data_IF_437892036627
#
_entry.id   IF_437892036627
#
_cell.length_a   1.000
_cell.length_b   1.000
_cell.length_c   1.000
_cell.angle_alpha   90.00
_cell.angle_beta   90.00
_cell.angle_gamma   90.00
#
_symmetry.space_group_name_H-M   'P 1'
#
loop_
_entity.id
_entity.type
_entity.pdbx_description
1 polymer ?
#
# COMPACT_ATOMS: atom_id res chain seq x y z
N UNK A 1 -25.59 8.58 -5.20
CA UNK A 1 -24.50 9.58 -5.87
C UNK A 1 -23.40 10.57 -4.60
N UNK A 2 -22.84 10.57 -4.57
CA UNK A 2 -21.76 11.49 -3.51
C UNK A 2 -21.61 13.00 -4.86
N UNK A 3 -22.29 13.51 -3.96
CA UNK A 3 -22.54 14.88 -4.37
C UNK A 3 -21.34 15.91 -4.42
N UNK A 4 -20.89 16.10 -5.38
CA UNK A 4 -19.68 16.78 -5.62
C UNK A 4 -19.66 18.05 -4.80
N UNK A 5 -20.21 18.50 -4.64
CA UNK A 5 -19.77 19.57 -3.29
C UNK A 5 -19.48 19.64 -1.76
N UNK A 6 -19.20 18.16 -1.81
CA UNK A 6 -18.87 18.20 -0.44
C UNK A 6 -17.48 17.43 -0.22
N UNK A 7 -16.98 17.28 -1.76
CA UNK A 7 -15.34 17.05 -2.49
C UNK A 7 -14.61 17.88 -1.34
N UNK A 8 -14.91 19.35 -1.45
CA UNK A 8 -13.84 19.79 -1.32
C UNK A 8 -12.49 20.54 0.30
N UNK A 9 -13.30 19.71 1.07
CA UNK A 9 -12.59 19.25 1.99
C UNK A 9 -11.99 18.16 2.51
N UNK A 10 -12.59 17.16 2.09
CA UNK A 10 -12.45 15.82 2.40
C UNK A 10 -11.13 15.38 2.26
N UNK A 11 -10.18 15.35 3.66
CA UNK A 11 -9.23 14.96 3.76
C UNK A 11 -8.80 13.46 4.19
N UNK A 12 -9.99 12.46 4.80
CA UNK A 12 -10.04 11.54 4.45
C UNK A 12 -11.33 10.63 3.87
N UNK A 13 -11.14 9.63 3.15
CA UNK A 13 -11.87 9.06 2.30
C UNK A 13 -11.89 7.40 3.33
N UNK A 14 -13.01 7.07 3.66
CA UNK A 14 -13.01 5.27 4.20
C UNK A 14 -14.21 5.06 3.56
N UNK A 15 -13.62 3.82 3.12
CA UNK A 15 -15.19 2.75 2.58
C UNK A 15 -14.98 1.50 3.72
N UNK A 16 -15.78 0.89 4.01
CA UNK A 16 -15.76 0.02 4.66
C UNK A 16 -17.16 -1.24 4.12
N UNK A 17 -16.70 -2.16 3.05
CA UNK A 17 -17.83 -3.13 2.89
C UNK A 17 -17.67 -4.68 3.57
N UNK A 18 -18.44 -5.03 4.45
CA UNK A 18 -18.16 -6.81 5.08
C UNK A 18 -19.32 -7.61 4.32
N UNK A 19 -19.85 -7.30 3.51
CA UNK A 19 -21.34 -7.93 2.75
C UNK A 19 -20.60 -8.98 1.72
N UNK A 20 -21.49 -9.94 2.15
CA UNK A 20 -20.93 -11.14 1.16
C UNK A 20 -22.16 -11.53 -0.03
N UNK A 21 -21.44 -10.15 -0.73
CA UNK A 21 -22.89 -9.60 -1.64
C UNK A 21 -22.91 -9.18 -3.00
N UNK A 22 -22.44 -9.98 -3.80
CA UNK A 22 -22.32 -9.88 -5.46
C UNK A 22 -23.47 -8.66 -6.19
N UNK A 23 -22.91 -7.26 -5.69
CA UNK A 23 -23.11 -6.29 -6.35
C UNK A 23 -22.19 -5.58 -6.86
N UNK A 24 -21.97 -5.15 -8.33
CA UNK A 24 -20.37 -4.73 -9.12
C UNK A 24 -20.47 -3.07 -8.86
N UNK A 25 -20.35 -2.71 -7.40
CA UNK A 25 -19.64 -1.11 -7.06
C UNK A 25 -18.31 -0.55 -7.87
N UNK A 26 -17.43 -1.73 -8.70
CA UNK A 26 -16.30 -1.34 -8.93
C UNK A 26 -16.03 -0.51 -9.89
N UNK A 27 -17.60 -0.04 -10.88
CA UNK A 27 -16.95 1.27 -11.46
C UNK A 27 -17.60 2.34 -10.75
N UNK A 28 -18.06 2.83 -9.73
CA UNK A 28 -18.57 3.66 -8.94
C UNK A 28 -17.57 4.15 -7.91
N UNK A 29 -17.01 2.62 -7.58
CA UNK A 29 -15.48 3.37 -6.02
C UNK A 29 -14.54 3.72 -7.33
N UNK A 30 -14.38 3.07 -8.59
CA UNK A 30 -13.48 3.46 -9.36
C UNK A 30 -13.45 5.49 -9.30
N UNK A 31 -14.98 5.58 -9.60
CA UNK A 31 -15.35 7.11 -10.04
C UNK A 31 -15.08 7.87 -8.93
N UNK A 32 -15.56 6.94 -7.54
CA UNK A 32 -15.39 8.32 -6.32
C UNK A 32 -13.52 8.21 -6.06
N UNK A 33 -13.03 7.31 -6.44
CA UNK A 33 -11.40 7.34 -6.25
C UNK A 33 -10.67 8.60 -6.96
N UNK A 34 -11.17 8.74 -8.57
CA UNK A 34 -10.73 9.65 -9.64
C UNK A 34 -10.97 10.67 -9.00
N UNK A 35 -12.56 11.01 -8.64
CA UNK A 35 -12.87 12.32 -8.07
C UNK A 35 -11.92 12.62 -6.84
N UNK A 36 -11.75 11.50 -5.42
CA UNK A 36 -10.83 12.39 -4.47
C UNK A 36 -10.11 12.86 -4.75
N UNK A 37 -9.11 11.66 -5.50
CA UNK A 37 -7.65 12.15 -5.85
C UNK A 37 -7.16 12.96 -6.38
N UNK A 38 -8.37 13.80 -7.12
CA UNK A 38 -7.77 14.95 -8.32
C UNK A 38 -8.26 16.63 -7.12
N UNK A 39 -8.82 16.38 -5.72
CA UNK A 39 -9.00 17.03 -5.32
C UNK A 39 -8.07 17.45 -3.28
N UNK A 40 -7.16 16.53 -3.59
CA UNK A 40 -6.01 16.94 -2.62
C UNK A 40 -6.32 16.00 -1.41
N UNK A 41 -6.57 14.75 -1.84
CA UNK A 41 -7.19 13.65 -0.49
C UNK A 41 -5.66 13.33 0.31
N UNK A 42 -5.81 13.15 1.94
CA UNK A 42 -4.71 12.77 2.02
C UNK A 42 -4.34 11.51 2.84
N UNK A 43 -6.09 10.44 3.10
CA UNK A 43 -6.34 9.57 3.87
C UNK A 43 -7.25 8.74 2.63
N UNK A 44 -6.54 7.70 2.50
CA UNK A 44 -7.60 6.46 1.75
C UNK A 44 -7.31 5.04 2.25
N UNK A 45 -8.57 4.48 2.53
CA UNK A 45 -8.63 3.37 3.69
C UNK A 45 -9.64 2.50 3.15
N UNK A 46 -9.56 1.47 2.07
CA UNK A 46 -10.25 1.18 1.35
C UNK A 46 -10.34 -0.57 2.03
N UNK A 47 -11.36 -1.20 2.70
CA UNK A 47 -11.76 -1.81 3.02
C UNK A 47 -13.32 -2.85 2.03
N UNK A 48 -12.63 -3.12 0.83
CA UNK A 48 -13.85 -3.49 -0.11
C UNK A 48 -13.18 -4.44 -1.50
N UNK A 49 -14.15 -4.94 -1.88
CA UNK A 49 -13.58 -6.17 -2.90
C UNK A 49 -13.61 -5.10 -4.24
N UNK A 50 -12.39 -4.78 -4.41
CA UNK A 50 -12.11 -4.24 -5.78
C UNK A 50 -11.35 -4.80 -6.80
N UNK A 51 -11.19 -4.99 -8.21
CA UNK A 51 -10.78 -5.61 -8.37
C UNK A 51 -9.37 -4.83 -9.30
N UNK A 52 -9.84 -3.47 -9.52
CA UNK A 52 -8.98 -2.55 -10.51
C UNK A 52 -9.24 -1.22 -9.41
N UNK A 53 -7.48 -0.44 -9.14
CA UNK A 53 -7.44 0.17 -8.72
C UNK A 53 -6.91 1.57 -9.65
N UNK A 54 -7.21 2.99 -9.91
CA UNK A 54 -6.51 4.03 -10.79
C UNK A 54 -5.13 3.82 -10.51
N UNK A 55 -4.66 3.98 -11.69
CA UNK A 55 -3.29 4.25 -11.47
C UNK A 55 -2.58 5.57 -10.91
N UNK A 56 -3.67 6.60 -10.84
CA UNK A 56 -3.58 8.23 -9.81
C UNK A 56 -3.33 7.73 -8.61
N UNK A 57 -3.67 6.59 -8.16
CA UNK A 57 -3.59 6.62 -6.21
C UNK A 57 -2.24 5.97 -6.59
N UNK A 58 -1.25 5.68 -7.34
CA UNK A 58 -0.17 5.42 -6.54
C UNK A 58 1.07 6.64 -7.49
N UNK A 59 0.17 7.73 -7.83
CA UNK A 59 1.16 9.27 -8.22
C UNK A 59 0.57 9.92 -7.67
N UNK A 60 -0.55 9.85 -6.06
CA UNK A 60 -0.96 11.26 -5.87
C UNK A 60 -0.24 11.90 -5.00
N UNK A 61 0.09 12.99 -4.86
CA UNK A 61 1.23 14.09 -4.28
C UNK A 61 0.53 14.28 -2.80
N UNK A 62 -0.64 14.72 -2.33
CA UNK A 62 -0.95 14.88 -1.14
C UNK A 62 -1.28 13.49 -0.21
N UNK A 63 -0.99 12.36 -1.03
CA UNK A 63 -1.39 11.22 -0.13
C UNK A 63 -0.34 10.95 0.99
N UNK A 64 -0.93 10.85 2.34
CA UNK A 64 -0.09 10.61 3.13
C UNK A 64 -0.37 8.99 3.74
N UNK A 65 -1.54 8.97 3.49
CA UNK A 65 -2.08 7.17 4.13
C UNK A 65 -2.94 6.37 3.57
N UNK A 66 -2.15 5.42 2.90
CA UNK A 66 -3.23 4.62 1.97
C UNK A 66 -2.93 3.49 2.77
N UNK A 67 -3.97 2.71 3.18
CA UNK A 67 -4.66 1.84 3.91
C UNK A 67 -5.75 0.88 2.35
N UNK A 68 -5.16 -0.76 1.88
CA UNK A 68 -6.07 -1.38 1.05
C UNK A 68 -5.94 -2.77 1.62
N UNK A 69 -7.49 -2.96 2.20
CA UNK A 69 -7.76 -4.11 2.07
C UNK A 69 -8.89 -4.81 1.33
N UNK A 70 -8.47 -5.07 -0.20
CA UNK A 70 -9.03 -5.71 -1.44
C UNK A 70 -8.19 -6.83 -2.06
N UNK A 71 -8.64 -7.49 -3.14
CA UNK A 71 -8.97 -8.69 -3.55
C UNK A 71 -7.91 -7.70 -4.84
N UNK A 72 -7.97 -6.52 -5.28
CA UNK A 72 -7.30 -6.11 -6.12
C UNK A 72 -6.04 -6.09 -6.87
N UNK A 73 -5.64 -5.81 -8.25
CA UNK A 73 -4.50 -6.57 -8.59
C UNK A 73 -4.02 -5.57 -8.96
N UNK A 74 -2.06 -5.14 -8.22
CA UNK A 74 -1.31 -4.00 -8.70
C UNK A 74 -0.79 -4.63 -9.74
N UNK A 75 -0.95 -4.12 -10.73
CA UNK A 75 -0.35 -4.37 -12.24
C UNK A 75 1.40 -3.60 -12.07
N UNK A 76 2.65 -3.50 -12.84
CA UNK A 76 3.05 -2.85 -12.86
C UNK A 76 2.73 -1.65 -13.18
N UNK A 77 3.07 -0.75 -11.98
CA UNK A 77 2.76 0.95 -13.03
C UNK A 77 4.55 1.27 -13.66
N UNK A 78 4.20 1.90 -14.42
CA UNK A 78 5.57 2.64 -14.95
C UNK A 78 6.34 3.47 -14.02
N UNK A 79 5.32 4.43 -13.72
CA UNK A 79 5.94 5.02 -12.86
C UNK A 79 5.07 5.01 -11.22
N UNK A 80 5.69 5.34 -10.08
CA UNK A 80 5.38 5.50 -8.72
C UNK A 80 5.45 6.48 -7.89
N UNK A 81 4.93 7.83 -7.55
CA UNK A 81 5.43 9.03 -7.01
C UNK A 81 4.35 9.23 -5.96
N UNK A 82 4.96 9.14 -4.71
CA UNK A 82 3.85 9.27 -3.25
C UNK A 82 4.31 10.31 -2.55
N UNK A 83 5.37 11.41 -2.84
CA UNK A 83 6.04 12.20 -2.25
C UNK A 83 5.29 12.50 -0.39
N UNK A 84 4.09 12.39 -0.22
CA UNK A 84 3.91 12.54 0.69
C UNK A 84 3.69 11.43 2.14
N UNK A 85 3.87 10.19 1.37
CA UNK A 85 2.97 8.88 1.66
C UNK A 85 4.18 8.45 2.82
N UNK A 86 3.45 8.31 4.12
CA UNK A 86 4.00 8.10 5.47
C UNK A 86 3.49 6.88 5.71
N UNK A 87 2.26 6.76 5.53
CA UNK A 87 1.44 5.07 6.06
C UNK A 87 1.10 4.25 4.54
N UNK A 88 1.80 2.92 4.28
CA UNK A 88 0.91 2.34 3.31
C UNK A 88 0.65 0.23 3.46
N UNK A 89 -0.57 0.31 3.85
CA UNK A 89 -1.21 -1.23 4.61
C UNK A 89 -1.93 -1.68 3.27
N UNK A 90 -1.04 -2.58 3.00
CA UNK A 90 -1.67 -3.61 1.65
C UNK A 90 -1.83 -4.71 2.69
N UNK A 91 -3.51 -5.77 2.61
CA UNK A 91 -3.94 -6.49 2.55
C UNK A 91 -5.07 -7.00 1.39
N UNK A 92 -4.46 -8.45 1.35
CA UNK A 92 -5.54 -9.50 0.24
C UNK A 92 -5.30 -8.88 -0.84
N UNK A 93 -4.06 -8.09 -1.15
CA UNK A 93 -3.82 -7.52 -2.44
C UNK A 93 -2.49 -8.32 -3.33
N UNK A 94 -2.85 -8.66 -4.52
CA UNK A 94 -2.17 -9.19 -5.59
C UNK A 94 -1.18 -8.68 -6.38
N UNK A 95 -0.04 -9.05 -5.81
CA UNK A 95 1.39 -8.18 -6.62
C UNK A 95 2.49 -9.09 -7.48
N UNK A 96 2.59 -8.76 -8.14
CA UNK A 96 2.94 -9.70 -9.47
C UNK A 96 4.37 -9.81 -9.43
N UNK A 97 5.23 -8.88 -8.69
CA UNK A 97 6.69 -8.81 -8.90
C UNK A 97 7.51 -8.37 -7.74
N UNK A 98 8.42 -8.73 -7.42
CA UNK A 98 9.73 -8.15 -6.20
C UNK A 98 10.09 -6.65 -6.79
N UNK A 99 10.00 -6.83 -8.23
CA UNK A 99 11.05 -5.46 -8.62
C UNK A 99 9.68 -4.14 -8.44
N UNK A 100 8.66 -4.66 -8.71
CA UNK A 100 7.30 -3.87 -8.08
C UNK A 100 7.49 -3.25 -6.73
N UNK A 101 7.52 -4.12 -6.18
CA UNK A 101 7.62 -3.86 -4.41
C UNK A 101 8.59 -2.77 -4.22
N UNK A 102 9.69 -3.26 -4.72
CA UNK A 102 10.48 -1.84 -4.79
C UNK A 102 10.63 -0.55 -5.48
N UNK A 103 9.95 -0.68 -6.53
CA UNK A 103 9.32 0.32 -7.25
C UNK A 103 8.65 1.49 -6.55
N UNK A 104 7.69 0.74 -5.91
CA UNK A 104 6.77 1.03 -5.12
C UNK A 104 7.73 1.90 -3.91
N UNK A 105 7.84 1.16 -3.05
CA UNK A 105 8.77 1.69 -1.70
C UNK A 105 9.99 3.25 -2.22
N UNK A 106 10.51 2.93 -3.34
CA UNK A 106 11.64 3.93 -3.91
C UNK A 106 10.33 5.30 -4.40
N UNK A 107 9.14 5.17 -4.31
CA UNK A 107 8.31 6.44 -4.72
C UNK A 107 7.67 6.95 -3.73
N UNK A 108 8.23 6.35 -2.44
CA UNK A 108 7.55 6.96 -1.61
C UNK A 108 8.56 7.20 -0.03
N UNK A 109 9.70 8.41 -0.53
CA UNK A 109 10.64 8.59 0.20
C UNK A 109 10.53 9.09 1.92
N UNK A 110 9.30 9.34 2.29
CA UNK A 110 8.87 9.49 3.86
C UNK A 110 7.88 8.10 4.42
N UNK A 111 7.79 7.00 3.94
CA UNK A 111 7.59 6.32 4.16
C UNK A 111 8.01 5.91 5.50
N UNK A 112 7.15 5.50 6.65
CA UNK A 112 7.70 5.23 7.72
C UNK A 112 7.18 3.61 8.54
N UNK A 113 5.55 3.67 8.02
CA UNK A 113 5.25 2.38 8.81
C UNK A 113 4.63 1.60 7.32
N UNK A 114 5.05 0.29 7.18
CA UNK A 114 4.46 -0.40 5.94
C UNK A 114 4.26 -1.79 6.53
N UNK A 115 2.87 -1.94 6.01
CA UNK A 115 2.72 -3.47 6.63
C UNK A 115 2.05 -4.14 4.85
N UNK A 116 2.22 -5.16 5.00
CA UNK A 116 1.83 -6.68 4.37
C UNK A 116 1.04 -7.58 4.90
N UNK A 117 -0.40 -7.83 4.55
CA UNK A 117 -0.80 -9.07 5.28
C UNK A 117 -1.67 -9.98 4.15
N UNK A 118 -1.08 -10.86 4.04
CA UNK A 118 -1.63 -12.42 3.25
C UNK A 118 -1.33 -11.60 1.63
N UNK A 119 0.09 -11.74 1.42
CA UNK A 119 0.57 -11.64 -0.17
C UNK A 119 0.86 -12.64 -0.53
N UNK A 120 0.03 -12.89 -2.07
CA UNK A 120 0.18 -14.10 -2.75
C UNK A 120 1.32 -13.34 -3.81
N UNK A 121 2.48 -13.46 -3.84
CA UNK A 121 3.51 -13.56 -4.97
C UNK A 121 2.86 -14.71 -6.07
N UNK A 122 2.48 -14.65 -7.10
CA UNK A 122 2.11 -15.50 -8.30
C UNK A 122 3.31 -16.59 -8.88
N UNK A 123 4.58 -16.19 -7.76
CA UNK A 123 5.79 -16.67 -7.71
C UNK A 123 6.58 -16.99 -7.14
N UNK A 124 7.91 -18.31 -6.22
CA UNK A 124 8.26 -17.92 -5.59
C UNK A 124 9.52 -16.72 -5.69
N UNK A 125 9.72 -15.78 -5.15
CA UNK A 125 10.23 -14.45 -5.37
C UNK A 125 10.95 -14.71 -4.24
N UNK A 126 12.06 -13.56 -4.13
CA UNK A 126 12.50 -12.72 -2.93
C UNK A 126 11.71 -11.87 -2.58
N UNK A 127 11.79 -11.06 -1.46
CA UNK A 127 11.53 -9.48 -1.39
C UNK A 127 12.39 -8.91 -0.52
N UNK A 128 13.64 -7.96 -1.41
CA UNK A 128 14.05 -7.13 -0.87
C UNK A 128 13.53 -5.69 -0.80
N UNK A 129 13.28 -5.47 0.56
CA UNK A 129 13.09 -3.62 0.92
C UNK A 129 14.35 -3.19 1.19
N UNK A 130 14.20 -1.67 0.82
CA UNK A 130 14.76 -0.71 0.47
C UNK A 130 14.51 0.48 0.76
N UNK A 131 14.21 1.09 2.44
CA UNK A 131 13.38 2.62 2.37
C UNK A 131 14.43 3.02 3.38
N UNK A 132 14.61 4.14 3.63
CA UNK A 132 15.36 4.81 4.49
C UNK A 132 14.70 5.43 5.82
N UNK A 133 13.95 5.63 5.41
CA UNK A 133 12.55 6.53 6.44
C UNK A 133 11.65 5.25 7.18
N UNK A 134 11.66 3.83 7.08
CA UNK A 134 10.98 2.89 7.24
C UNK A 134 11.14 2.41 8.42
N UNK A 135 10.33 2.84 9.43
CA UNK A 135 10.49 2.62 10.73
C UNK A 135 9.86 1.35 11.75
N UNK A 136 8.78 0.93 10.66
CA UNK A 136 7.67 0.49 10.99
C UNK A 136 7.40 -0.92 10.21
N UNK A 137 7.76 -1.88 10.03
CA UNK A 137 7.38 -2.78 9.10
C UNK A 137 6.92 -4.12 9.65
N UNK A 138 6.12 -4.62 9.18
CA UNK A 138 5.24 -6.09 9.46
C UNK A 138 4.70 -6.84 7.97
N UNK A 139 5.15 -7.83 7.97
CA UNK A 139 5.07 -8.85 6.30
C UNK A 139 4.56 -10.20 7.24
N UNK A 140 3.11 -10.58 6.86
CA UNK A 140 2.56 -11.45 7.36
C UNK A 140 2.05 -12.25 5.84
N UNK A 141 3.78 -12.69 5.34
CA UNK A 141 3.30 -13.51 3.94
C UNK A 141 3.15 -14.90 4.01
N UNK A 142 2.84 -15.61 3.30
CA UNK A 142 2.77 -16.82 2.99
C UNK A 142 3.82 -17.61 2.19
N UNK A 143 4.93 -18.27 1.51
CA UNK A 143 6.09 -19.06 1.09
C UNK A 143 6.86 -17.99 -0.18
N UNK A 144 7.37 -16.97 1.13
CA UNK A 144 8.90 -16.11 0.27
C UNK A 144 9.62 -15.93 0.91
N UNK A 145 10.95 -15.67 0.40
CA UNK A 145 11.89 -15.14 1.24
C UNK A 145 12.18 -14.09 1.43
N UNK A 146 12.67 -13.43 2.68
CA UNK A 146 12.72 -12.12 2.82
C UNK A 146 14.17 -11.75 3.32
N UNK A 147 14.35 -10.18 2.27
CA UNK A 147 15.93 -9.87 2.31
C UNK A 147 15.68 -8.47 3.30
N UNK A 148 16.34 -8.23 3.97
CA UNK A 148 16.61 -6.95 4.92
C UNK A 148 17.72 -5.72 4.05
N UNK A 149 17.86 -4.64 3.37
CA UNK A 149 19.09 -4.08 3.59
C UNK A 149 19.23 -3.33 4.95
N UNK A 150 20.71 -3.31 5.29
CA UNK A 150 21.40 -2.59 6.44
C UNK A 150 20.79 -1.03 6.66
N UNK A 151 20.49 -0.37 5.55
CA UNK A 151 19.94 0.59 5.99
C UNK A 151 18.71 0.59 6.51
N UNK A 152 18.04 -0.06 6.77
CA UNK A 152 16.77 -0.66 7.54
C UNK A 152 17.14 -1.28 9.14
N UNK A 153 18.14 -1.62 8.96
CA UNK A 153 18.61 -2.39 10.49
C UNK A 153 18.83 -1.37 11.66
N UNK A 154 19.21 -0.06 11.03
CA UNK A 154 19.85 1.14 11.88
C UNK A 154 18.89 2.13 12.74
N UNK A 155 17.85 2.13 12.00
CA UNK A 155 16.75 2.61 12.95
C UNK A 155 15.79 1.94 13.72
N UNK A 156 16.15 -0.12 13.48
CA UNK A 156 15.35 -0.32 14.28
C UNK A 156 16.39 -1.14 15.46
N UNK A 157 17.50 -1.19 15.17
CA UNK A 157 18.64 -1.95 16.08
C UNK A 157 18.15 -0.43 17.32
N UNK A 158 17.94 0.73 16.82
CA UNK A 158 18.06 2.04 18.23
C UNK A 158 16.71 1.92 18.74
N UNK A 159 15.79 0.64 18.44
CA UNK A 159 14.59 1.17 19.51
C UNK A 159 13.68 -0.21 19.51
N UNK A 160 14.74 -1.57 18.91
CA UNK A 160 14.14 -2.89 19.31
C UNK A 160 15.26 -3.68 19.73
N UNK A 161 15.05 -4.18 21.02
CA UNK A 161 16.31 -5.14 21.45
C UNK A 161 15.48 -6.58 21.19
N UNK A 162 14.84 -7.21 20.42
CA UNK A 162 14.16 -8.00 19.80
C UNK A 162 14.15 -8.36 18.43
N UNK A 163 15.23 -8.33 17.62
CA UNK A 163 15.58 -9.05 16.49
C UNK A 163 16.62 -10.15 16.72
N UNK A 164 15.73 -11.26 17.74
CA UNK A 164 16.73 -12.47 17.51
C UNK A 164 15.91 -13.43 16.93
N UNK A 165 16.69 -14.28 15.91
CA UNK A 165 16.72 -14.70 14.88
C UNK A 165 15.95 -14.27 13.00
N UNK A 166 17.00 -13.37 12.84
CA UNK A 166 17.45 -14.29 10.90
C UNK A 166 18.42 -13.78 10.29
N UNK A 167 19.62 -14.23 10.99
CA UNK A 167 20.71 -13.97 10.27
C UNK A 167 21.18 -15.87 10.07
N UNK A 168 20.34 -16.48 9.23
CA UNK A 168 21.31 -17.29 8.90
C UNK A 168 20.79 -17.70 7.44
N UNK A 169 22.45 -18.12 6.59
CA UNK A 169 22.33 -18.37 5.20
C UNK A 169 22.07 -17.68 4.03
#
# INVERSE_FOLDING_TARGET
>A
MMDCIKLSNLMRFRINSTGNGGQCFDGQVESWLVAILSHGIQEIDLCFDIRKLPDTIFTCKTLCVLKLNTNAILEPLDTVCLPCLRILHLKKVVVFDEGYTNKLLLGCPFLHDFRVDSYALNVPGQLSISAPSLTNLKLNITRVSLTISLGLLLPLLLHCCSISTIVTT
#
